data_IF_444456575492
#
_entry.id   IF_444456575492
#
_cell.length_a   1.000
_cell.length_b   1.000
_cell.length_c   1.000
_cell.angle_alpha   90.00
_cell.angle_beta   90.00
_cell.angle_gamma   90.00
#
_symmetry.space_group_name_H-M   'P 1'
#
loop_
_entity.id
_entity.type
_entity.pdbx_description
1 polymer ?
#
# COMPACT_ATOMS: atom_id res chain seq x y z
N UNK A 1 30.85 -0.56 11.52
CA UNK A 1 30.05 -2.40 11.21
C UNK A 1 28.43 -1.49 12.12
N UNK A 2 28.33 -1.11 12.90
CA UNK A 2 26.95 -1.22 13.86
C UNK A 2 26.11 0.24 13.03
N UNK A 3 26.87 1.43 12.60
CA UNK A 3 26.36 2.10 11.63
C UNK A 3 25.23 1.74 10.30
N UNK A 4 26.15 1.17 9.63
CA UNK A 4 26.45 0.59 8.40
C UNK A 4 24.81 -0.28 8.45
N UNK A 5 24.65 -1.22 9.53
CA UNK A 5 23.44 -2.18 9.85
C UNK A 5 22.29 -1.05 10.38
N UNK A 6 22.54 -0.30 11.00
CA UNK A 6 21.14 0.69 11.32
C UNK A 6 20.68 1.40 10.09
N UNK A 7 22.01 2.50 9.55
CA UNK A 7 21.22 2.16 8.15
C UNK A 7 20.58 1.70 7.12
N UNK A 8 21.01 0.33 7.07
CA UNK A 8 20.20 -0.55 6.17
C UNK A 8 18.94 -1.15 6.63
N UNK A 9 18.82 -1.41 7.77
CA UNK A 9 17.35 -0.97 8.93
C UNK A 9 16.83 -0.01 8.45
N UNK A 10 16.96 0.79 8.48
CA UNK A 10 15.78 2.31 8.64
C UNK A 10 15.53 2.17 7.06
N UNK A 11 16.41 2.26 6.05
CA UNK A 11 16.45 1.99 4.26
C UNK A 11 15.52 0.97 4.13
N UNK A 12 15.38 -0.02 4.43
CA UNK A 12 14.51 -1.71 4.65
C UNK A 12 13.20 -0.87 5.33
N UNK A 13 12.95 -0.27 6.61
CA UNK A 13 11.93 -0.19 6.99
C UNK A 13 11.37 0.99 6.37
N UNK A 14 12.01 1.94 6.35
CA UNK A 14 11.70 3.01 5.25
C UNK A 14 10.84 2.61 3.69
N UNK A 15 11.03 1.52 3.07
CA UNK A 15 10.75 1.07 1.73
C UNK A 15 9.73 0.35 1.82
N UNK A 16 9.82 -0.34 3.29
CA UNK A 16 8.86 -1.77 3.52
C UNK A 16 7.07 -0.22 3.75
N UNK A 17 7.26 1.01 4.23
CA UNK A 17 6.31 1.82 4.83
C UNK A 17 5.86 2.52 3.15
N UNK A 18 7.21 2.96 2.42
CA UNK A 18 6.83 3.81 1.58
C UNK A 18 6.01 2.86 0.48
N UNK A 19 6.04 1.33 0.10
CA UNK A 19 5.38 0.54 -0.80
C UNK A 19 4.30 0.19 0.15
N UNK A 20 4.10 -0.49 0.90
CA UNK A 20 2.16 -0.07 1.97
C UNK A 20 1.71 0.66 1.72
N UNK A 21 2.35 2.25 1.92
CA UNK A 21 1.61 3.30 1.53
C UNK A 21 1.25 3.18 0.18
N UNK A 22 2.08 3.06 -0.49
CA UNK A 22 1.84 3.33 -2.27
C UNK A 22 0.83 2.49 -2.88
N UNK A 23 0.81 1.17 -1.98
CA UNK A 23 -0.33 -0.04 -2.88
C UNK A 23 -1.41 0.26 -2.00
N UNK A 24 -1.47 0.30 -0.93
CA UNK A 24 -2.76 0.97 -0.17
C UNK A 24 -3.38 2.23 -0.57
N UNK A 25 -2.64 3.45 -1.02
CA UNK A 25 -3.05 4.55 -1.64
C UNK A 25 -3.60 4.13 -2.96
N UNK A 26 -3.24 3.56 -3.37
CA UNK A 26 -3.50 3.13 -5.06
C UNK A 26 -4.43 2.08 -4.81
N UNK A 27 -4.54 1.02 -4.19
CA UNK A 27 -5.44 0.17 -3.90
C UNK A 27 -7.33 0.70 -3.19
N UNK A 28 -7.26 1.75 -2.79
CA UNK A 28 -7.69 2.60 -2.06
C UNK A 28 -8.47 3.62 -3.33
N UNK A 29 -7.70 4.08 -3.89
CA UNK A 29 -8.45 5.32 -5.05
C UNK A 29 -9.02 3.94 -6.08
N UNK A 30 -8.42 3.12 -6.29
CA UNK A 30 -9.07 1.94 -7.47
C UNK A 30 -10.05 1.39 -7.19
N UNK A 31 -10.28 0.92 -5.85
CA UNK A 31 -11.71 0.39 -5.01
C UNK A 31 -12.36 1.60 -5.17
N UNK A 32 -11.96 2.95 -4.79
CA UNK A 32 -13.11 4.08 -5.01
C UNK A 32 -13.64 4.19 -6.25
N UNK A 33 -12.67 4.79 -7.72
CA UNK A 33 -12.81 4.30 -9.07
C UNK A 33 -13.72 3.01 -9.21
N UNK A 34 -13.33 1.97 -8.91
CA UNK A 34 -14.60 0.56 -9.35
C UNK A 34 -15.89 0.44 -9.22
N UNK A 35 -15.86 1.32 -7.27
CA UNK A 35 -17.14 1.41 -6.23
C UNK A 35 -17.80 2.77 -6.81
N UNK A 36 -17.72 3.58 -7.87
CA UNK A 36 -18.20 4.80 -8.47
C UNK A 36 -18.26 5.61 -6.95
N UNK A 37 -17.43 5.48 -6.05
CA UNK A 37 -17.33 6.40 -4.81
C UNK A 37 -18.31 5.64 -3.59
N UNK A 38 -18.90 4.53 -3.83
CA UNK A 38 -19.76 4.00 -2.64
C UNK A 38 -18.73 3.56 -1.30
N UNK A 39 -17.86 2.94 -1.78
CA UNK A 39 -16.63 2.57 -0.57
C UNK A 39 -15.35 3.47 -1.03
N UNK A 40 -16.05 5.07 0.21
CA UNK A 40 -14.48 5.47 0.64
C UNK A 40 -13.70 5.08 1.57
N UNK A 41 -12.43 4.45 1.86
CA UNK A 41 -12.39 4.01 2.63
C UNK A 41 -11.22 5.10 2.88
N UNK A 42 -10.84 5.44 4.86
CA UNK A 42 -10.83 6.70 4.78
C UNK A 42 -9.11 6.63 4.48
N UNK A 43 -8.03 7.40 3.57
CA UNK A 43 -6.68 7.72 3.55
C UNK A 43 -6.28 8.06 4.99
N UNK A 44 -5.44 7.26 5.20
CA UNK A 44 -4.71 7.10 6.42
C UNK A 44 -3.54 7.76 6.74
N UNK A 45 -3.02 9.19 7.23
CA UNK A 45 -1.87 8.96 7.35
C UNK A 45 -0.74 8.42 7.36
N UNK A 46 0.73 8.29 7.03
CA UNK A 46 1.46 7.34 7.32
C UNK A 46 1.78 6.63 8.83
N UNK A 47 1.90 7.45 9.68
CA UNK A 47 1.91 7.53 11.17
C UNK A 47 0.75 6.49 12.02
N UNK A 48 -0.67 6.95 11.26
CA UNK A 48 -1.71 6.36 11.61
C UNK A 48 -2.27 5.29 11.51
N UNK A 49 -1.47 5.17 10.22
CA UNK A 49 -1.59 3.82 8.95
C UNK A 49 -1.44 2.32 9.67
N UNK A 50 -0.12 2.52 10.77
CA UNK A 50 0.86 1.10 11.05
C UNK A 50 -0.51 1.14 12.45
N UNK A 51 -0.94 1.65 12.79
CA UNK A 51 -1.87 1.68 14.21
C UNK A 51 -3.30 0.68 13.41
N UNK A 52 -3.99 1.70 12.64
CA UNK A 52 -4.71 0.66 12.03
C UNK A 52 -4.90 -0.23 11.03
N UNK A 53 -3.70 -0.42 10.74
CA UNK A 53 -3.31 -1.84 9.73
C UNK A 53 -3.45 -2.75 10.51
N UNK A 54 -2.96 -2.42 12.29
CA UNK A 54 -2.89 -3.84 13.00
C UNK A 54 -4.34 -3.92 13.21
N UNK A 55 -5.17 -2.97 13.66
CA UNK A 55 -6.49 -3.30 14.02
C UNK A 55 -7.70 -3.86 13.35
N UNK A 56 -7.21 -3.41 11.35
CA UNK A 56 -8.29 -3.18 10.51
C UNK A 56 -8.41 -4.51 9.95
N UNK A 57 -7.78 -5.46 10.10
CA UNK A 57 -7.25 -6.58 9.60
C UNK A 57 -7.63 -7.29 8.10
N UNK A 58 -9.04 -7.15 7.78
CA UNK A 58 -10.08 -7.95 6.77
C UNK A 58 -10.16 -6.57 6.21
N UNK A 59 -10.33 -5.59 6.19
CA UNK A 59 -10.44 -4.59 5.78
C UNK A 59 -9.89 -3.73 4.61
N UNK A 60 -8.40 -3.76 5.19
CA UNK A 60 -7.70 -3.44 4.93
C UNK A 60 -6.75 -4.58 3.61
N UNK A 61 -7.23 -5.51 3.73
CA UNK A 61 -6.46 -6.55 3.37
C UNK A 61 -6.76 -6.73 1.81
N UNK A 62 -8.57 -6.64 1.64
CA UNK A 62 -9.14 -6.23 0.10
C UNK A 62 -8.59 -4.71 -0.37
N UNK A 63 -8.13 -4.29 0.29
CA UNK A 63 -7.58 -2.39 -0.04
C UNK A 63 -6.05 -3.11 -0.58
N UNK A 64 -5.81 -3.72 -0.30
CA UNK A 64 -4.15 -4.01 -0.54
C UNK A 64 -3.93 -5.04 -1.73
N UNK A 65 -4.94 -5.63 -1.85
CA UNK A 65 -5.18 -6.96 -2.78
C UNK A 65 -5.30 -6.03 -4.15
N UNK A 66 -6.40 -5.21 -4.03
CA UNK A 66 -6.67 -4.50 -5.28
C UNK A 66 -5.81 -3.56 -5.83
N UNK A 67 -5.05 -2.74 -4.91
CA UNK A 67 -3.76 -1.93 -5.22
C UNK A 67 -2.57 -3.33 -5.84
N UNK A 68 -2.11 -4.20 -5.54
CA UNK A 68 -1.42 -4.76 -5.93
C UNK A 68 -2.23 -5.83 -7.30
N UNK A 69 -3.33 -6.08 -7.33
CA UNK A 69 -3.71 -6.62 -8.63
C UNK A 69 -3.50 -5.35 -9.56
N UNK A 70 -3.56 -4.10 -9.41
CA UNK A 70 -4.10 -2.74 -10.27
C UNK A 70 -2.14 -3.31 -10.93
N UNK A 71 -1.28 -2.97 -9.80
CA UNK A 71 0.09 -2.81 -10.05
C UNK A 71 0.83 -3.99 -11.22
N UNK A 72 -0.29 -5.33 -10.79
CA UNK A 72 0.00 -7.12 -11.84
C UNK A 72 -0.70 -6.31 -13.10
N UNK A 73 -1.80 -5.67 -13.28
CA UNK A 73 -2.22 -5.59 -14.67
C UNK A 73 -1.49 -4.73 -15.40
N UNK A 74 -0.71 -3.56 -14.62
CA UNK A 74 0.03 -2.42 -15.05
C UNK A 74 1.52 -2.73 -15.68
N UNK A 75 1.97 -4.03 -14.84
CA UNK A 75 3.45 -4.60 -14.97
C UNK A 75 2.75 -5.44 -16.35
N UNK A 76 1.90 -6.01 -16.11
CA UNK A 76 1.58 -6.98 -17.69
C UNK A 76 1.50 -6.06 -18.64
N UNK A 77 0.98 -4.92 -19.03
CA UNK A 77 0.63 -4.10 -19.87
C UNK A 77 1.72 -3.49 -20.14
N UNK A 78 2.81 -3.07 -19.69
CA UNK A 78 4.68 -2.71 -19.66
C UNK A 78 4.87 -3.84 -20.23
N UNK A 79 4.82 -4.73 -19.93
CA UNK A 79 5.62 -6.05 -20.42
C UNK A 79 4.78 -6.04 -22.06
N UNK A 80 3.50 -6.20 -22.23
CA UNK A 80 2.89 -6.36 -23.09
C UNK A 80 3.28 -5.06 -24.55
N UNK A 81 3.52 -3.59 -23.66
CA UNK A 81 3.79 -3.02 -25.08
C UNK A 81 5.20 -2.79 -25.38
#
# INVERSE_FOLDING_TARGET
>A
MVAGFVTELFIWFFWELLLSFVLYTTGAVVLAVFSFGRIQKPLYWPAMFHHEKRLAKNDFYSVYLSGFFFYLVLFALIVWL
#
